data_IF_087244253584
#
_entry.id   IF_087244253584
#
_cell.length_a   1.000
_cell.length_b   1.000
_cell.length_c   1.000
_cell.angle_alpha   90.00
_cell.angle_beta   90.00
_cell.angle_gamma   90.00
#
_symmetry.space_group_name_H-M   'P 1'
#
loop_
_entity.id
_entity.type
_entity.pdbx_description
1 polymer ?
#
# COMPACT_ATOMS: atom_id res chain seq x y z
N UNK A 1 -22.93 5.10 -4.79
CA UNK A 1 -22.04 4.23 -6.29
C UNK A 1 -20.99 3.29 -5.49
N UNK A 2 -20.94 2.54 -5.33
CA UNK A 2 -19.64 1.27 -5.03
C UNK A 2 -18.45 2.01 -6.19
N UNK A 3 -17.25 2.16 -5.48
CA UNK A 3 -16.22 2.75 -6.30
C UNK A 3 -15.55 1.50 -7.39
N UNK A 4 -15.10 1.79 -8.35
CA UNK A 4 -14.58 0.75 -10.09
C UNK A 4 -13.36 0.65 -9.26
N UNK A 5 -12.73 0.17 -10.13
CA UNK A 5 -11.43 -0.35 -10.16
C UNK A 5 -10.75 1.11 -11.19
N UNK A 6 -11.98 0.81 -12.27
CA UNK A 6 -11.17 2.24 -13.14
C UNK A 6 -11.34 3.54 -12.61
N UNK A 7 -12.41 3.83 -11.32
CA UNK A 7 -12.30 5.39 -10.83
C UNK A 7 -11.04 5.30 -9.78
N UNK A 8 -10.31 4.58 -9.38
CA UNK A 8 -9.23 4.26 -8.41
C UNK A 8 -7.96 4.33 -9.54
N UNK A 9 -7.83 3.90 -10.35
CA UNK A 9 -7.07 3.65 -11.76
C UNK A 9 -6.92 5.12 -12.33
N UNK A 10 -7.63 5.59 -12.50
CA UNK A 10 -7.91 6.91 -12.93
C UNK A 10 -7.52 8.49 -12.13
N UNK A 11 -7.27 7.76 -10.47
CA UNK A 11 -6.50 8.89 -10.27
C UNK A 11 -5.33 8.47 -9.56
N UNK A 12 -5.00 7.35 -9.77
CA UNK A 12 -3.57 6.86 -10.02
C UNK A 12 -2.40 7.09 -11.16
N UNK A 13 -3.36 7.07 -12.36
CA UNK A 13 -2.82 6.68 -13.62
C UNK A 13 -1.78 8.44 -14.03
N UNK A 14 -2.35 9.23 -12.87
CA UNK A 14 -1.34 10.63 -13.17
C UNK A 14 0.26 10.57 -12.33
N UNK A 15 0.13 9.46 -11.54
CA UNK A 15 1.76 9.37 -10.99
C UNK A 15 2.75 8.32 -12.30
N UNK A 16 3.78 8.75 -12.13
CA UNK A 16 4.86 8.73 -12.86
C UNK A 16 4.64 6.86 -13.25
N UNK A 17 5.06 6.14 -11.98
CA UNK A 17 5.06 4.97 -11.97
C UNK A 17 3.89 3.86 -12.52
N UNK A 18 2.66 4.75 -12.67
CA UNK A 18 1.79 4.45 -13.41
C UNK A 18 1.71 4.74 -15.27
N UNK A 19 2.47 5.75 -15.04
CA UNK A 19 2.21 6.33 -16.88
C UNK A 19 2.23 5.25 -17.39
N UNK A 20 1.65 4.92 -19.05
CA UNK A 20 1.31 4.02 -19.69
C UNK A 20 1.13 2.78 -19.15
N UNK A 21 0.45 2.64 -18.01
CA UNK A 21 0.55 0.99 -17.52
C UNK A 21 -1.34 0.59 -17.71
N UNK A 22 -1.51 -0.15 -18.27
CA UNK A 22 -2.54 -0.79 -18.26
C UNK A 22 -2.99 -1.41 -17.27
N UNK A 23 -3.93 -0.84 -16.59
CA UNK A 23 -4.88 -1.13 -15.38
C UNK A 23 -6.02 -1.90 -15.61
N UNK A 24 -5.77 -3.50 -16.00
CA UNK A 24 -6.68 -4.37 -16.01
C UNK A 24 -7.44 -5.71 -14.95
N UNK A 25 -6.71 -4.99 -13.75
CA UNK A 25 -6.93 -5.57 -12.47
C UNK A 25 -6.60 -4.98 -11.22
N UNK A 26 -7.02 -5.37 -10.23
CA UNK A 26 -6.54 -4.82 -8.94
C UNK A 26 -5.06 -5.01 -8.66
N UNK A 27 -4.44 -5.80 -8.83
CA UNK A 27 -2.84 -6.37 -8.87
C UNK A 27 -1.91 -6.00 -9.70
N UNK A 28 -2.20 -4.70 -10.72
CA UNK A 28 -1.34 -4.69 -11.35
C UNK A 28 0.02 -3.44 -10.99
N UNK A 29 0.91 -3.92 -11.70
CA UNK A 29 2.47 -3.50 -10.91
C UNK A 29 2.52 -2.43 -12.15
N UNK A 30 3.38 -1.44 -11.40
CA UNK A 30 3.61 0.00 -12.04
C UNK A 30 5.22 -0.32 -12.67
N UNK A 31 5.20 0.91 -13.85
CA UNK A 31 6.93 0.92 -13.97
C UNK A 31 8.24 0.22 -12.44
N UNK A 32 7.47 1.42 -11.53
CA UNK A 32 8.52 1.14 -10.81
C UNK A 32 8.31 0.06 -9.56
N UNK A 33 7.29 -1.00 -10.14
CA UNK A 33 7.48 -1.58 -9.43
C UNK A 33 6.03 -1.98 -8.21
N UNK A 34 5.74 -0.40 -8.34
CA UNK A 34 4.87 0.01 -7.38
C UNK A 34 3.10 -0.57 -7.78
N UNK A 35 2.21 -1.57 -7.15
CA UNK A 35 1.07 -0.93 -7.92
C UNK A 35 -0.30 -0.09 -6.94
N UNK A 36 -1.08 -0.31 -7.33
CA UNK A 36 -2.25 0.51 -7.06
C UNK A 36 -2.30 0.89 -5.18
N UNK A 37 -2.18 -0.40 -5.06
CA UNK A 37 -2.64 -0.48 -3.19
C UNK A 37 -1.19 0.01 -2.67
N UNK A 38 -0.23 -0.15 -3.11
CA UNK A 38 1.01 0.68 -2.48
C UNK A 38 1.12 2.15 -2.51
N UNK A 39 0.79 2.46 -3.41
CA UNK A 39 0.14 4.08 -3.67
C UNK A 39 -1.00 4.70 -3.28
N UNK A 40 -1.94 4.00 -2.75
CA UNK A 40 -2.76 4.61 -1.78
C UNK A 40 -2.67 4.17 -0.28
N UNK A 41 -1.58 2.96 -0.02
CA UNK A 41 -0.92 3.42 1.56
C UNK A 41 -0.25 4.39 1.45
N UNK A 42 1.08 4.42 0.65
CA UNK A 42 1.99 5.61 0.30
C UNK A 42 1.19 7.14 0.29
N UNK A 43 0.25 7.23 0.06
CA UNK A 43 -0.63 8.53 -0.43
C UNK A 43 -1.37 8.49 1.05
N UNK A 44 -1.54 7.64 1.68
CA UNK A 44 -2.79 8.00 3.34
C UNK A 44 -4.11 7.40 2.87
N UNK A 45 -4.54 7.08 1.57
CA UNK A 45 -5.53 6.77 0.78
C UNK A 45 -6.26 5.55 2.01
N UNK A 46 -6.87 5.20 3.26
CA UNK A 46 -7.30 4.41 4.12
C UNK A 46 -8.69 3.79 2.98
N UNK A 47 -9.27 4.57 2.44
CA UNK A 47 -10.89 4.48 1.83
C UNK A 47 -10.37 3.46 0.52
N UNK A 48 -9.52 4.27 -0.11
CA UNK A 48 -8.83 3.36 -1.72
C UNK A 48 -8.30 1.87 -0.89
N UNK A 49 -7.24 1.96 0.12
CA UNK A 49 -7.14 0.36 0.59
C UNK A 49 -8.18 -0.44 0.46
N UNK A 50 -9.09 -0.17 1.24
CA UNK A 50 -10.15 -0.73 1.19
C UNK A 50 -11.12 -1.47 0.09
N UNK A 51 -11.53 -0.53 -0.44
CA UNK A 51 -11.60 -0.45 -1.96
C UNK A 51 -11.13 -1.47 -2.68
N UNK A 52 -9.64 -1.63 -2.96
CA UNK A 52 -8.80 -1.71 -3.57
C UNK A 52 -8.61 -3.57 -3.35
N UNK A 53 -8.75 -3.67 -1.86
CA UNK A 53 -8.38 -4.97 -1.32
C UNK A 53 -10.05 -5.87 -1.21
N UNK A 54 -10.77 -5.25 -1.67
CA UNK A 54 -12.49 -5.34 -2.30
C UNK A 54 -12.81 -6.02 -3.36
N UNK A 55 -11.86 -5.21 -3.94
CA UNK A 55 -12.21 -5.71 -5.57
C UNK A 55 -10.48 -6.47 -5.67
N UNK A 56 -10.40 -7.70 -5.04
CA UNK A 56 -9.36 -8.03 -4.65
C UNK A 56 -7.68 -8.21 -4.98
N UNK A 57 -7.06 -6.98 -4.47
CA UNK A 57 -5.83 -6.37 -4.28
C UNK A 57 -5.52 -7.37 -3.66
N UNK A 58 -4.39 -7.99 -4.06
CA UNK A 58 -3.38 -8.99 -2.70
C UNK A 58 -2.73 -7.88 -1.68
N UNK A 59 -3.28 -8.01 -0.59
CA UNK A 59 -2.60 -7.79 0.33
C UNK A 59 -1.53 -7.28 0.96
N UNK A 60 -0.94 -8.40 0.87
CA UNK A 60 0.69 -8.83 1.58
C UNK A 60 1.47 -8.75 0.17
N UNK A 61 0.94 -8.32 -1.42
CA UNK A 61 1.60 -8.17 -2.75
C UNK A 61 3.50 -7.36 -2.29
N UNK A 62 4.10 -7.96 -2.82
CA UNK A 62 5.35 -7.25 -3.08
C UNK A 62 5.51 -6.17 -4.14
N UNK A 63 6.13 -5.22 -3.70
CA UNK A 63 5.83 -4.04 -4.58
C UNK A 63 7.71 -3.30 -4.91
N UNK A 64 8.28 -2.26 -4.39
CA UNK A 64 9.57 -2.13 -4.80
C UNK A 64 10.16 -2.52 -3.79
N UNK A 65 11.21 -3.17 -3.95
CA UNK A 65 12.69 -3.98 -3.36
C UNK A 65 11.93 -4.61 -1.68
N UNK A 66 10.39 -5.27 -2.16
CA UNK A 66 9.83 -5.91 -1.17
C UNK A 66 9.06 -5.51 -0.18
N UNK A 67 8.43 -3.83 -0.30
CA UNK A 67 8.14 -3.34 0.34
C UNK A 67 6.75 -4.05 0.23
N UNK A 68 5.74 -4.56 1.06
CA UNK A 68 4.15 -4.11 1.03
C UNK A 68 3.90 -2.69 1.27
N UNK A 69 2.44 -3.10 1.04
CA UNK A 69 1.34 -1.85 1.49
C UNK A 69 1.61 -1.20 2.64
N UNK A 70 1.77 -2.40 3.84
CA UNK A 70 2.12 -1.83 5.26
C UNK A 70 3.51 -0.99 5.41
N UNK A 71 4.33 -1.78 4.60
CA UNK A 71 5.16 -0.73 4.81
C UNK A 71 5.87 0.89 4.22
N UNK A 72 4.57 0.83 2.95
CA UNK A 72 4.42 2.12 2.58
C UNK A 72 3.73 2.90 3.93
N UNK A 73 2.93 2.32 4.65
CA UNK A 73 1.75 3.35 5.27
C UNK A 73 3.15 3.60 6.66
N UNK A 74 4.22 2.48 6.98
CA UNK A 74 5.02 2.67 7.82
C UNK A 74 5.65 4.12 7.79
N UNK A 75 6.22 3.88 6.57
CA UNK A 75 7.11 4.66 5.81
C UNK A 75 7.14 6.25 5.98
N UNK A 76 5.55 6.35 5.10
CA UNK A 76 5.13 7.68 5.70
C UNK A 76 4.08 8.24 6.24
N UNK A 77 4.00 7.34 7.57
CA UNK A 77 3.59 7.82 9.26
C UNK A 77 2.12 7.70 9.07
N UNK A 78 1.33 7.12 7.95
CA UNK A 78 -0.23 6.74 7.94
C UNK A 78 -0.64 5.85 8.73
N UNK A 79 -1.02 6.13 9.86
CA UNK A 79 -1.39 5.48 10.82
C UNK A 79 -3.04 4.85 10.63
N UNK A 80 -4.01 5.44 10.12
CA UNK A 80 -4.85 5.16 9.65
C UNK A 80 -5.38 4.15 8.39
N UNK A 81 -3.65 4.31 7.64
CA UNK A 81 -3.77 3.37 6.81
C UNK A 81 -3.42 2.05 7.27
N UNK A 82 -2.72 1.65 8.08
CA UNK A 82 -1.51 0.60 9.18
C UNK A 82 -2.89 -0.12 9.68
N UNK A 83 -3.76 0.96 10.53
CA UNK A 83 -5.10 0.51 11.58
C UNK A 83 -6.10 -0.52 10.06
N UNK A 84 -6.44 0.24 8.48
CA UNK A 84 -6.59 -0.41 8.01
C UNK A 84 -6.18 -1.71 7.03
N UNK A 85 -5.23 -1.84 6.96
CA UNK A 85 -4.44 -2.68 6.23
C UNK A 85 -4.06 -3.93 7.22
N UNK A 86 -4.40 -3.91 8.21
CA UNK A 86 -4.24 -4.80 9.73
C UNK A 86 -5.54 -5.24 10.26
N UNK A 87 -6.76 -4.53 9.76
CA UNK A 87 -8.03 -5.01 10.19
C UNK A 87 -8.15 -5.96 8.92
N UNK A 88 -7.79 -5.76 7.72
CA UNK A 88 -8.03 -6.74 6.54
C UNK A 88 -6.91 -7.90 6.35
N UNK A 89 -5.84 -7.83 7.30
CA UNK A 89 -5.07 -9.11 7.66
C UNK A 89 -4.24 -9.22 6.99
N UNK A 90 -3.33 -7.78 6.52
CA UNK A 90 -2.21 -7.92 6.34
C UNK A 90 -0.99 -8.67 7.14
N UNK A 91 0.11 -9.05 6.34
CA UNK A 91 0.88 -9.52 7.67
C UNK A 91 1.81 -8.91 8.62
N UNK A 92 1.97 -8.92 9.40
CA UNK A 92 2.33 -7.24 10.35
C UNK A 92 3.92 -7.73 10.18
N UNK A 93 4.56 -9.37 10.42
CA UNK A 93 5.86 -9.56 10.20
C UNK A 93 6.19 -10.01 8.53
N UNK A 94 5.49 -9.55 7.71
CA UNK A 94 6.33 -9.42 6.47
C UNK A 94 7.56 -8.60 6.48
N UNK A 95 8.29 -9.41 5.63
CA UNK A 95 9.81 -8.70 5.38
C UNK A 95 9.68 -8.36 3.83
N UNK A 96 10.53 -7.01 3.98
CA UNK A 96 11.29 -6.06 2.60
C UNK A 96 12.52 -7.11 2.75
N UNK A 97 13.01 -6.56 1.41
CA UNK A 97 14.76 -7.12 0.88
C UNK A 97 15.62 -6.74 1.88
N UNK A 98 15.51 -5.53 3.04
CA UNK A 98 16.11 -5.50 4.09
C UNK A 98 15.90 -6.36 5.18
N UNK A 99 14.84 -7.21 4.96
CA UNK A 99 14.61 -8.28 6.10
C UNK A 99 14.25 -7.47 6.98
N UNK A 100 13.61 -6.14 6.93
CA UNK A 100 12.68 -4.93 7.69
C UNK A 100 11.29 -5.19 7.71
N UNK A 101 10.77 -5.34 9.11
CA UNK A 101 9.11 -5.55 9.17
C UNK A 101 8.80 -3.85 8.64
N UNK A 102 7.21 -3.65 8.26
CA UNK A 102 6.36 -2.49 8.66
C UNK A 102 6.63 -1.92 10.15
N UNK A 103 6.59 -2.16 10.81
CA UNK A 103 7.66 -1.56 12.44
C UNK A 103 8.85 -0.91 12.47
N UNK A 104 10.13 -1.76 12.32
CA UNK A 104 11.45 -1.27 11.96
C UNK A 104 11.40 -0.51 11.03
N UNK A 105 10.76 -0.15 9.97
CA UNK A 105 10.53 0.91 9.00
C UNK A 105 10.04 2.23 9.34
N UNK A 106 8.80 2.01 10.62
CA UNK A 106 8.47 2.72 11.52
C UNK A 106 9.28 3.53 12.20
N UNK A 107 10.60 2.98 12.64
CA UNK A 107 11.05 3.18 13.67
C UNK A 107 12.56 4.66 13.02
N UNK A 108 13.10 3.30 11.73
CA UNK A 108 13.44 4.13 10.97
C UNK A 108 13.36 5.74 10.32
N UNK A 109 12.45 5.68 10.43
CA UNK A 109 11.37 7.04 9.83
C UNK A 109 10.65 7.99 11.18
N UNK A 110 10.67 7.46 11.90
CA UNK A 110 10.59 8.36 13.50
C UNK A 110 9.11 8.87 13.31
N UNK A 111 8.14 7.48 13.55
CA UNK A 111 6.51 7.56 13.11
C UNK A 111 6.49 7.49 14.41
N UNK A 112 6.65 7.74 16.03
CA UNK A 112 6.37 7.44 17.23
C UNK A 112 5.12 7.14 17.12
N UNK A 113 3.83 7.71 17.08
CA UNK A 113 2.42 7.30 16.77
C UNK A 113 1.83 6.09 15.65
N UNK A 114 2.55 5.45 15.03
CA UNK A 114 2.62 4.27 14.58
C UNK A 114 3.40 3.06 15.15
N UNK A 115 4.08 3.44 15.34
CA UNK A 115 4.91 2.45 16.36
C UNK A 115 4.09 1.32 17.70
N UNK A 116 3.12 2.27 17.92
CA UNK A 116 2.39 1.48 18.98
C UNK A 116 1.10 0.68 18.48
N UNK A 117 0.88 0.82 17.18
CA UNK A 117 0.15 0.41 16.35
C UNK A 117 0.62 -1.04 15.33
N UNK A 118 1.88 -0.94 14.85
CA UNK A 118 2.66 -1.91 14.38
C UNK A 118 3.23 -2.77 15.53
#
# INVERSE_FOLDING_TARGET
>A
MARTLADLAARYATHPEMAGVTIDGPNVIGTGRDGLLHLAARMGQAADVRDLVRLGAGIDLPGDRGFTALHYAAAAGHAGVADALLELGANLDAKNDWEQTALEVAMLAGHGALMERL
#
